data_IF_696507446541
#
_entry.id   IF_696507446541
#
_cell.length_a   1.000
_cell.length_b   1.000
_cell.length_c   1.000
_cell.angle_alpha   90.00
_cell.angle_beta   90.00
_cell.angle_gamma   90.00
#
_symmetry.space_group_name_H-M   'P 1'
#
loop_
_entity.id
_entity.type
_entity.pdbx_description
1 polymer ?
#
# COMPACT_ATOMS: atom_id res chain seq x y z
N UNK A 1 -9.43 7.11 11.92
CA UNK A 1 -9.39 7.79 10.59
C UNK A 1 -8.23 6.36 10.08
N UNK A 2 -8.92 6.05 9.07
CA UNK A 2 -8.41 4.34 8.60
C UNK A 2 -8.95 4.24 6.99
N UNK A 3 -9.63 3.11 6.42
CA UNK A 3 -10.38 2.93 5.34
C UNK A 3 -11.08 3.92 5.01
N UNK A 4 -12.15 4.60 5.86
CA UNK A 4 -13.16 5.55 5.52
C UNK A 4 -12.71 6.73 5.46
N UNK A 5 -11.54 6.99 5.31
CA UNK A 5 -11.07 8.18 4.72
C UNK A 5 -10.89 8.29 3.20
N UNK A 6 -10.59 7.46 3.26
CA UNK A 6 -10.36 6.96 1.34
C UNK A 6 -11.45 6.26 0.64
N UNK A 7 -13.08 5.85 1.47
CA UNK A 7 -14.36 5.43 0.76
C UNK A 7 -14.52 6.24 -0.35
N UNK A 8 -14.29 7.68 -0.77
CA UNK A 8 -14.39 7.96 -1.65
C UNK A 8 -14.06 7.58 -2.82
N UNK A 9 -12.79 7.24 -2.79
CA UNK A 9 -11.73 6.97 -3.77
C UNK A 9 -12.11 5.22 -4.51
N UNK A 10 -12.38 4.65 -3.26
CA UNK A 10 -12.32 3.13 -3.39
C UNK A 10 -13.66 2.83 -4.11
N UNK A 11 -14.35 3.53 -3.09
CA UNK A 11 -16.09 3.38 -3.58
C UNK A 11 -16.77 2.30 -2.83
N UNK A 12 -17.60 2.20 -2.86
CA UNK A 12 -18.72 1.82 -2.20
C UNK A 12 -18.14 -0.13 -1.95
N UNK A 13 -18.65 -0.40 -3.17
CA UNK A 13 -18.12 -2.50 -3.03
C UNK A 13 -16.80 -2.31 -2.89
N UNK A 14 -15.79 -1.45 -2.98
CA UNK A 14 -13.92 -2.42 -2.53
C UNK A 14 -14.18 -1.30 -1.24
N UNK A 15 -14.98 -0.75 -0.96
CA UNK A 15 -14.76 -0.31 0.80
C UNK A 15 -15.01 -1.12 1.45
N UNK A 16 -16.64 -1.78 1.17
CA UNK A 16 -17.48 -2.75 1.64
C UNK A 16 -16.37 -3.77 1.83
N UNK A 17 -15.75 -4.28 0.91
CA UNK A 17 -14.63 -5.71 0.82
C UNK A 17 -13.47 -5.37 1.85
N UNK A 18 -12.75 -4.63 1.78
CA UNK A 18 -11.94 -4.35 2.29
C UNK A 18 -12.10 -4.04 3.80
N UNK A 19 -12.95 -3.68 4.04
CA UNK A 19 -13.88 -3.21 5.84
C UNK A 19 -13.88 -4.93 6.45
N UNK A 20 -14.52 -5.69 5.34
CA UNK A 20 -15.14 -7.40 5.80
C UNK A 20 -13.50 -7.81 6.05
N UNK A 21 -12.75 -7.82 5.21
CA UNK A 21 -11.25 -8.26 5.39
C UNK A 21 -10.54 -7.59 6.57
N UNK A 22 -11.06 -6.56 6.71
CA UNK A 22 -10.23 -5.98 8.04
C UNK A 22 -10.46 -6.78 9.09
N UNK A 23 -12.33 -6.43 8.56
CA UNK A 23 -12.65 -7.36 10.36
C UNK A 23 -12.16 -8.64 10.91
N UNK A 24 -11.92 -9.76 9.20
CA UNK A 24 -11.66 -11.22 9.56
C UNK A 24 -10.34 -10.96 9.93
N UNK A 25 -9.26 -9.86 9.43
CA UNK A 25 -8.27 -9.55 10.13
C UNK A 25 -7.95 -9.61 11.89
N UNK A 26 -9.06 -8.80 11.89
CA UNK A 26 -8.69 -8.12 13.70
C UNK A 26 -9.16 -9.82 14.76
N UNK A 27 -10.30 -10.43 13.87
CA UNK A 27 -10.37 -11.32 14.80
C UNK A 27 -9.65 -12.44 14.62
N UNK A 28 -8.91 -12.76 13.36
CA UNK A 28 -7.64 -13.65 13.15
C UNK A 28 -6.25 -13.40 14.34
N UNK A 29 -6.04 -12.01 14.42
CA UNK A 29 -5.29 -11.80 15.53
C UNK A 29 -5.61 -11.55 16.65
N UNK A 30 -6.42 -11.16 17.35
CA UNK A 30 -7.06 -11.61 18.35
C UNK A 30 -7.09 -13.06 18.80
N UNK A 31 -7.39 -13.88 18.11
CA UNK A 31 -7.81 -15.67 18.40
C UNK A 31 -5.77 -16.15 18.38
N UNK A 32 -4.94 -15.59 17.48
CA UNK A 32 -3.59 -16.52 17.49
C UNK A 32 -2.23 -15.42 17.96
N UNK A 33 -2.64 -14.35 17.71
CA UNK A 33 -1.69 -13.21 18.10
C UNK A 33 -0.98 -12.86 16.50
N UNK A 34 -0.88 -13.49 15.43
CA UNK A 34 -0.63 -13.50 14.08
C UNK A 34 -1.33 -12.40 13.56
N UNK A 35 -0.32 -11.44 12.68
CA UNK A 35 -0.85 -10.55 11.88
C UNK A 35 -1.17 -10.99 10.41
N UNK A 36 -0.85 -12.45 10.40
CA UNK A 36 -0.82 -12.12 8.11
C UNK A 36 -2.04 -12.40 7.42
N UNK A 37 -3.13 -12.32 8.53
CA UNK A 37 -4.10 -12.31 8.09
C UNK A 37 -4.54 -10.43 7.10
N UNK A 38 -4.22 -10.10 7.81
CA UNK A 38 -3.97 -8.40 7.35
C UNK A 38 -3.24 -8.24 6.36
N UNK A 39 -2.55 -8.84 5.56
CA UNK A 39 -2.25 -9.12 4.23
C UNK A 39 -2.88 -8.79 3.21
N UNK A 40 -4.55 -9.80 3.45
CA UNK A 40 -5.48 -9.71 2.43
C UNK A 40 -6.25 -8.86 1.73
N UNK A 41 -5.80 -7.76 2.73
CA UNK A 41 -6.41 -6.51 2.04
C UNK A 41 -5.82 -5.24 2.01
N UNK A 42 -4.35 -5.54 3.36
CA UNK A 42 -2.91 -4.36 3.25
C UNK A 42 -2.90 -4.21 1.56
N UNK A 43 -2.61 -5.79 1.18
CA UNK A 43 -1.70 -5.92 -0.35
C UNK A 43 -2.25 -4.94 -1.53
N UNK A 44 -3.71 -5.71 -1.64
CA UNK A 44 -4.53 -5.01 -2.58
C UNK A 44 -4.55 -3.24 -2.81
N UNK A 45 -4.74 -2.70 -1.42
CA UNK A 45 -5.05 -1.28 -1.30
C UNK A 45 -3.92 -0.96 -1.53
N UNK A 46 -2.34 -1.10 -1.12
CA UNK A 46 -1.24 -0.72 -1.62
C UNK A 46 -0.89 -0.62 -2.79
N UNK A 47 -1.11 -1.83 -3.88
CA UNK A 47 -1.43 -2.15 -5.26
C UNK A 47 -2.27 -1.29 -6.20
N UNK A 48 -3.36 -1.02 -5.39
CA UNK A 48 -4.71 -0.30 -6.53
C UNK A 48 -4.63 0.86 -6.08
N UNK A 49 -4.23 1.09 -4.95
CA UNK A 49 -4.90 2.18 -4.55
C UNK A 49 -3.59 3.53 -4.27
N UNK A 50 -2.22 2.96 -3.23
CA UNK A 50 -1.34 3.90 -3.43
C UNK A 50 -0.40 3.96 -4.33
N UNK A 51 0.14 2.56 -5.16
CA UNK A 51 1.30 2.51 -5.84
C UNK A 51 0.76 3.27 -7.05
N UNK A 52 -0.09 3.45 -7.65
CA UNK A 52 -0.75 3.93 -9.03
C UNK A 52 -0.98 5.98 -8.58
N UNK A 53 -1.10 6.30 -7.07
CA UNK A 53 -0.67 7.61 -6.77
C UNK A 53 0.20 7.79 -6.31
N UNK A 54 1.27 6.84 -5.52
CA UNK A 54 2.49 7.29 -5.49
C UNK A 54 3.54 7.55 -7.08
N UNK A 55 3.26 6.52 -7.94
CA UNK A 55 4.01 6.55 -9.17
C UNK A 55 3.68 7.73 -10.33
N UNK A 56 2.42 8.34 -9.60
CA UNK A 56 1.77 9.61 -10.91
C UNK A 56 2.68 11.19 -10.16
N UNK A 57 2.46 10.94 -8.56
CA UNK A 57 3.16 11.47 -7.94
C UNK A 57 4.99 12.22 -7.90
N UNK A 58 5.57 10.86 -8.52
CA UNK A 58 7.04 10.34 -8.15
C UNK A 58 7.46 11.09 -9.71
N UNK A 59 6.64 11.13 -10.91
CA UNK A 59 6.83 11.41 -12.24
C UNK A 59 6.46 12.86 -12.40
N UNK A 60 6.10 13.28 -11.37
CA UNK A 60 5.84 14.86 -11.35
C UNK A 60 6.87 15.62 -10.82
N UNK A 61 7.68 14.87 -10.05
CA UNK A 61 8.89 15.15 -9.39
C UNK A 61 10.36 14.77 -10.70
N UNK A 62 10.13 14.22 -11.49
CA UNK A 62 11.03 12.99 -12.11
C UNK A 62 12.23 14.17 -12.62
N UNK A 63 12.38 15.42 -13.05
CA UNK A 63 13.36 16.20 -12.89
C UNK A 63 13.92 16.86 -11.90
N UNK A 64 13.94 16.08 -10.56
CA UNK A 64 14.69 15.89 -9.00
C UNK A 64 15.36 14.55 -9.28
N UNK A 65 15.00 13.46 -9.91
CA UNK A 65 15.26 12.12 -9.63
C UNK A 65 16.92 12.42 -10.58
N UNK A 66 17.95 11.93 -10.12
CA UNK A 66 19.26 12.10 -10.20
C UNK A 66 19.59 10.59 -10.73
N UNK A 67 19.13 9.32 -10.00
CA UNK A 67 19.48 8.22 -10.62
C UNK A 67 18.13 7.33 -10.02
N UNK A 68 17.55 6.06 -10.75
CA UNK A 68 16.31 5.33 -10.30
C UNK A 68 17.00 3.79 -10.66
N UNK A 69 16.76 2.95 -9.88
CA UNK A 69 17.26 1.64 -9.78
C UNK A 69 16.63 0.76 -8.68
N UNK A 70 16.96 -0.88 -8.58
CA UNK A 70 16.83 -1.62 -7.79
C UNK A 70 17.28 -1.24 -6.52
N UNK A 71 17.03 -1.80 -5.15
CA UNK A 71 17.67 -1.79 -3.97
C UNK A 71 19.07 -1.79 -4.26
N UNK A 72 19.64 -2.84 -4.84
CA UNK A 72 20.89 -3.06 -5.40
C UNK A 72 21.69 -2.16 -6.56
N UNK A 73 21.09 -1.13 -7.23
CA UNK A 73 21.33 -0.76 -7.77
C UNK A 73 21.35 0.72 -7.75
N UNK A 74 20.79 1.32 -6.61
CA UNK A 74 20.90 2.91 -5.85
C UNK A 74 22.21 2.53 -4.80
N UNK A 75 22.24 0.99 -3.97
CA UNK A 75 23.28 1.00 -3.19
C UNK A 75 25.03 1.11 -3.78
N UNK A 76 24.58 0.41 -4.92
CA UNK A 76 25.96 0.73 -5.82
C UNK A 76 26.42 2.13 -6.41
N UNK A 77 25.38 2.52 -6.78
CA UNK A 77 25.72 3.96 -7.13
C UNK A 77 26.08 5.22 -6.10
N UNK A 78 25.66 4.85 -4.99
CA UNK A 78 26.16 5.80 -3.86
C UNK A 78 27.62 5.40 -3.50
N UNK A 79 27.59 4.29 -3.42
CA UNK A 79 29.72 3.73 -3.12
C UNK A 79 30.35 4.12 -4.41
N UNK A 80 29.69 4.82 -5.54
CA UNK A 80 30.85 5.82 -5.95
C UNK A 80 30.95 7.23 -6.36
#
# INVERSE_FOLDING_TARGET
HGLYAIRRRLGLQRFAEFTALLDAALVEQQRTGSTDAHFSWLVPLLKDYYDPMYGYQLEKKAEKIVYRGTYEEIAEWLDR
#
